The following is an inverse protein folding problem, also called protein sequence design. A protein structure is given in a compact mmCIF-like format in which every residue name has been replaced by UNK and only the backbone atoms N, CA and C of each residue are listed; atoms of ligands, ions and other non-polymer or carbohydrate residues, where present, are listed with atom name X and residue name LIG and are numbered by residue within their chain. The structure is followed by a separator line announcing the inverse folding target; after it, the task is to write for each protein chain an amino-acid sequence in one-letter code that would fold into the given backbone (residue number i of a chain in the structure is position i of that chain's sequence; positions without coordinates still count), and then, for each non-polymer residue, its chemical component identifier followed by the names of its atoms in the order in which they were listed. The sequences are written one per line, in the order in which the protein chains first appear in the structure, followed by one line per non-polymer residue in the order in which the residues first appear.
data_IF_460934439534
#
_entry.id   IF_460934439534
#
_cell.length_a   1.000
_cell.length_b   1.000
_cell.length_c   1.000
_cell.angle_alpha   90.00
_cell.angle_beta   90.00
_cell.angle_gamma   90.00
#
_symmetry.space_group_name_H-M   'P 1'
#
loop_
_entity.id
_entity.type
_entity.pdbx_description
1 polymer ?
#
# COMPACT_ATOMS: atom_id res chain seq x y z
N UNK A 1 11.67 -26.94 -10.28
CA UNK A 1 11.88 -26.21 -11.04
C UNK A 1 12.20 -25.35 -12.45
N UNK A 2 11.93 -24.47 -12.46
CA UNK A 2 11.50 -24.31 -14.28
C UNK A 2 13.36 -23.29 -14.30
N UNK A 3 13.85 -23.59 -15.58
CA UNK A 3 14.95 -22.78 -15.67
C UNK A 3 14.69 -21.02 -15.27
N UNK A 4 15.64 -20.46 -14.95
CA UNK A 4 15.38 -19.25 -14.31
C UNK A 4 14.87 -18.78 -13.29
N UNK A 5 14.10 -20.26 -12.25
CA UNK A 5 13.43 -19.61 -11.01
C UNK A 5 14.34 -19.06 -9.91
N UNK A 6 13.88 -17.62 -9.62
CA UNK A 6 14.69 -16.65 -8.66
C UNK A 6 15.05 -17.53 -7.41
N UNK A 7 16.29 -17.36 -6.96
CA UNK A 7 16.04 -17.24 -5.06
C UNK A 7 15.79 -16.71 -4.18
N UNK A 8 14.83 -16.38 -3.93
CA UNK A 8 14.49 -15.63 -3.13
C UNK A 8 14.81 -15.80 -1.73
N UNK A 9 16.29 -15.65 -1.29
CA UNK A 9 16.61 -15.42 -0.04
C UNK A 9 16.95 -14.12 0.20
N UNK A 10 16.89 -13.48 1.34
CA UNK A 10 17.68 -12.56 1.58
C UNK A 10 19.42 -12.58 1.09
N UNK A 11 19.52 -11.76 0.36
CA UNK A 11 20.85 -11.20 0.22
C UNK A 11 21.54 -9.88 0.00
N UNK A 12 22.75 -9.65 0.45
CA UNK A 12 23.95 -10.16 -0.23
C UNK A 12 24.05 -11.56 0.80
N UNK A 13 24.79 -12.55 0.28
CA UNK A 13 24.50 -13.88 1.23
C UNK A 13 26.08 -14.70 0.60
N UNK A 14 26.78 -14.90 2.24
CA UNK A 14 28.39 -15.28 1.41
C UNK A 14 28.39 -16.69 1.13
N UNK A 15 27.07 -17.27 1.44
CA UNK A 15 26.92 -19.28 1.42
C UNK A 15 26.05 -19.38 1.00
N UNK A 16 25.74 -20.28 0.30
CA UNK A 16 24.21 -21.24 -0.91
C UNK A 16 24.66 -22.65 -0.49
N UNK A 17 23.43 -23.02 0.30
CA UNK A 17 23.26 -24.29 0.96
C UNK A 17 22.28 -24.98 0.08
N UNK A 18 22.62 -26.16 -1.17
CA UNK A 18 21.85 -26.30 -2.01
C UNK A 18 21.68 -27.96 -1.54
N UNK A 19 20.05 -28.22 -1.41
CA UNK A 19 19.63 -29.50 -0.89
C UNK A 19 18.33 -30.22 -1.74
N UNK A 20 19.22 -31.26 -2.77
CA UNK A 20 18.35 -31.65 -3.73
C UNK A 20 17.76 -33.13 -2.88
N UNK A 21 16.53 -33.47 -2.71
CA UNK A 21 15.77 -34.57 -2.37
C UNK A 21 15.32 -35.61 -3.65
N UNK A 22 15.63 -36.71 -3.67
CA UNK A 22 15.37 -37.28 -4.60
C UNK A 22 14.02 -38.12 -4.06
N UNK A 23 12.81 -38.47 -4.36
CA UNK A 23 11.69 -39.08 -4.69
C UNK A 23 11.60 -40.40 -5.59
N UNK A 24 11.53 -41.70 -5.17
CA UNK A 24 11.57 -42.59 -6.45
C UNK A 24 10.71 -43.35 -6.37
N UNK A 25 9.72 -43.99 -7.12
CA UNK A 25 8.80 -45.33 -6.67
C UNK A 25 9.32 -46.92 -7.49
N UNK A 26 8.50 -47.78 -6.99
CA UNK A 26 8.82 -49.15 -7.14
C UNK A 26 9.30 -48.98 -9.13
N UNK A 27 8.85 -47.70 -9.89
CA UNK A 27 9.09 -48.31 -11.53
C UNK A 27 10.07 -46.98 -11.93
N UNK A 28 9.88 -45.89 -11.32
CA UNK A 28 10.68 -44.27 -11.40
C UNK A 28 11.23 -44.25 -10.88
N UNK A 29 13.17 -43.70 -11.62
CA UNK A 29 14.01 -43.44 -10.43
C UNK A 29 14.18 -41.82 -10.76
N UNK A 30 14.59 -41.11 -10.19
CA UNK A 30 14.74 -38.98 -10.20
C UNK A 30 16.00 -39.36 -10.58
N UNK A 31 16.39 -38.30 -11.62
CA UNK A 31 17.52 -38.08 -12.08
C UNK A 31 17.75 -36.58 -11.91
N UNK A 32 18.87 -36.29 -11.74
CA UNK A 32 19.17 -34.77 -12.19
C UNK A 32 20.52 -34.69 -13.03
N UNK A 33 20.17 -34.02 -14.28
CA UNK A 33 20.98 -33.78 -15.55
C UNK A 33 21.94 -32.65 -15.05
N UNK A 34 21.80 -31.88 -14.57
CA UNK A 34 22.61 -30.77 -14.41
C UNK A 34 21.85 -29.62 -13.66
N UNK A 35 22.64 -29.02 -12.75
CA UNK A 35 22.33 -27.99 -11.94
C UNK A 35 23.11 -26.87 -12.10
N UNK A 36 22.28 -25.58 -12.37
CA UNK A 36 23.30 -24.35 -12.75
C UNK A 36 22.63 -23.52 -11.57
N UNK A 37 23.31 -22.57 -10.66
CA UNK A 37 23.34 -21.32 -10.61
C UNK A 37 23.80 -19.99 -10.69
N UNK A 38 23.34 -18.99 -11.04
CA UNK A 38 23.48 -17.77 -11.86
C UNK A 38 23.67 -17.08 -9.84
N UNK A 39 24.63 -15.93 -10.11
CA UNK A 39 24.86 -15.49 -8.92
C UNK A 39 25.42 -13.47 -9.52
N UNK A 40 24.66 -12.84 -9.22
CA UNK A 40 25.54 -11.14 -9.30
C UNK A 40 26.20 -10.86 -8.05
N UNK A 41 27.22 -9.79 -8.09
CA UNK A 41 28.10 -9.42 -7.01
C UNK A 41 26.87 -8.25 -6.54
N UNK A 42 26.68 -7.90 -5.24
CA UNK A 42 26.01 -7.37 -4.32
C UNK A 42 26.41 -5.78 -5.06
N UNK A 43 24.67 -5.09 -5.17
CA UNK A 43 25.01 -3.45 -5.36
C UNK A 43 26.03 -3.00 -4.41
N UNK A 44 25.87 -3.06 -3.21
CA UNK A 44 26.98 -2.99 -2.33
C UNK A 44 27.24 -3.35 -1.22
N UNK A 45 28.12 -2.99 -0.51
CA UNK A 45 28.65 -4.14 0.89
C UNK A 45 27.24 -3.91 1.80
N UNK A 46 26.63 -2.89 2.47
CA UNK A 46 25.95 -2.64 3.11
C UNK A 46 25.12 -1.39 2.90
N UNK A 47 23.64 -1.41 3.24
CA UNK A 47 22.54 -0.50 2.65
C UNK A 47 21.91 -0.40 3.91
N UNK A 48 21.93 0.77 4.41
CA UNK A 48 21.20 1.57 5.51
C UNK A 48 20.04 2.60 5.31
N UNK A 49 18.66 1.76 5.92
CA UNK A 49 17.96 2.72 5.18
C UNK A 49 17.02 3.31 6.99
N UNK A 50 16.44 4.48 6.94
CA UNK A 50 15.37 4.94 7.42
C UNK A 50 14.70 5.76 7.32
N UNK A 51 13.24 6.29 7.93
CA UNK A 51 12.31 7.22 7.34
C UNK A 51 11.86 7.71 8.96
N UNK A 52 11.25 9.00 8.36
CA UNK A 52 11.21 9.87 9.14
C UNK A 52 9.84 11.26 8.64
N UNK A 53 8.81 11.38 9.47
CA UNK A 53 8.43 10.61 11.08
C UNK A 53 8.20 9.14 11.30
N UNK A 54 8.27 9.05 12.60
CA UNK A 54 8.16 7.62 12.47
C UNK A 54 6.44 6.95 13.13
N UNK A 55 5.68 8.63 13.04
CA UNK A 55 4.70 9.22 13.23
C UNK A 55 3.94 9.33 12.51
N UNK A 56 2.39 8.70 12.36
CA UNK A 56 2.07 9.22 11.06
C UNK A 56 0.13 9.19 11.52
N UNK A 57 -0.36 10.29 10.68
CA UNK A 57 -2.01 10.24 10.69
C UNK A 57 -2.41 9.33 9.98
N UNK A 58 -3.58 8.98 10.76
CA UNK A 58 -4.54 8.33 9.92
C UNK A 58 -5.36 8.76 8.51
N UNK A 59 -5.87 9.87 8.55
CA UNK A 59 -6.39 10.54 8.41
C UNK A 59 -6.20 11.38 6.95
N UNK A 60 -4.99 11.74 7.58
CA UNK A 60 -4.43 12.63 6.37
C UNK A 60 -2.52 12.45 6.19
N UNK A 61 -3.02 12.51 4.86
CA UNK A 61 -1.25 12.38 4.11
C UNK A 61 -0.15 12.82 4.89
N UNK A 62 0.45 12.08 5.52
CA UNK A 62 1.85 12.52 5.78
C UNK A 62 3.06 12.78 4.83
N UNK A 63 3.72 13.17 5.17
CA UNK A 63 4.94 13.91 4.33
C UNK A 63 6.11 12.70 4.95
N UNK A 64 6.88 12.30 4.38
CA UNK A 64 8.30 11.28 4.96
C UNK A 64 9.10 11.97 4.28
N UNK A 65 10.58 11.63 4.91
CA UNK A 65 11.83 11.78 4.50
C UNK A 65 12.37 9.82 4.51
N UNK A 66 12.51 9.90 3.08
CA UNK A 66 13.06 7.97 3.34
C UNK A 66 14.41 8.55 2.59
N UNK A 67 15.40 8.19 4.21
CA UNK A 67 16.87 8.44 3.98
C UNK A 67 17.52 6.92 3.94
N UNK A 68 18.36 6.76 2.75
CA UNK A 68 19.70 5.75 2.40
C UNK A 68 21.21 5.80 1.80
N UNK A 69 21.63 5.29 3.31
CA UNK A 69 23.28 5.64 3.21
C UNK A 69 23.97 4.17 2.45
N UNK A 70 24.74 4.11 1.65
CA UNK A 70 25.22 2.92 1.21
C UNK A 70 26.87 2.80 1.46
N UNK A 71 27.48 1.67 1.71
CA UNK A 71 28.72 1.55 1.88
C UNK A 71 29.18 0.54 0.69
N UNK A 72 30.25 0.83 0.33
CA UNK A 72 30.74 0.39 -1.35
C UNK A 72 32.05 -0.65 -0.97
N UNK A 73 32.78 -1.36 -1.31
CA UNK A 73 33.76 -2.00 -1.31
C UNK A 73 34.42 -2.60 -2.81
N UNK A 74 35.09 -2.85 -3.15
CA UNK A 74 36.05 -3.49 -4.26
C UNK A 74 35.14 -5.11 -4.86
N UNK A 75 34.20 -5.04 -5.69
CA UNK A 75 33.83 -5.97 -6.76
C UNK A 75 32.12 -5.56 -6.50
N UNK A 76 31.87 -4.42 -5.93
CA UNK A 76 30.22 -4.42 -5.88
C UNK A 76 29.93 -3.61 -6.94
N UNK A 77 28.95 -3.98 -7.89
CA UNK A 77 28.25 -3.55 -8.66
C UNK A 77 28.03 -2.58 -9.12
N UNK A 78 27.44 -2.00 -7.98
CA UNK A 78 27.04 -0.46 -7.11
C UNK A 78 25.35 -0.31 -7.75
N UNK A 79 24.64 0.66 -8.06
CA UNK A 79 23.16 0.89 -8.30
C UNK A 79 23.01 2.40 -8.72
N UNK A 80 21.39 2.08 -9.08
CA UNK A 80 21.19 3.70 -10.07
C UNK A 80 19.58 3.61 -9.47
N UNK A 81 19.14 2.86 -8.92
CA UNK A 81 17.78 2.84 -8.77
C UNK A 81 17.48 2.27 -7.36
N UNK A 82 16.43 3.52 -6.69
CA UNK A 82 16.01 3.14 -5.62
C UNK A 82 14.52 2.40 -5.46
N UNK A 83 13.97 1.49 -5.13
CA UNK A 83 12.88 1.23 -4.96
C UNK A 83 12.39 1.66 -3.78
N UNK A 84 11.21 1.90 -3.18
CA UNK A 84 10.24 2.18 -1.71
C UNK A 84 9.04 1.34 -1.89
N UNK A 85 8.34 0.49 -1.12
CA UNK A 85 7.49 0.33 -0.74
C UNK A 85 6.76 0.71 0.01
N UNK A 86 5.27 1.32 -0.59
CA UNK A 86 4.54 2.66 0.30
C UNK A 86 3.49 1.89 0.62
N UNK A 87 2.76 0.71 -0.02
CA UNK A 87 1.63 -0.05 0.28
C UNK A 87 0.28 0.23 0.01
N UNK A 88 0.61 2.08 -0.22
CA UNK A 88 -0.53 2.36 -1.16
C UNK A 88 0.36 3.27 -2.07
N UNK A 89 -0.09 3.48 -3.06
CA UNK A 89 0.23 4.95 -4.07
C UNK A 89 0.54 5.78 -3.30
N UNK A 90 1.77 6.69 -3.78
CA UNK A 90 2.26 8.08 -3.05
C UNK A 90 1.38 9.22 -3.61
N UNK A 91 1.08 10.05 -2.66
CA UNK A 91 0.11 11.11 -4.00
C UNK A 91 1.50 12.28 -4.47
N UNK A 92 2.62 12.71 -3.52
CA UNK A 92 3.48 12.95 -4.71
C UNK A 92 4.48 12.76 -4.12
N UNK A 93 5.82 13.05 -4.67
CA UNK A 93 7.35 13.09 -4.46
C UNK A 93 7.82 14.18 -4.68
N UNK A 94 8.03 14.98 -3.85
CA UNK A 94 8.89 16.34 -3.27
C UNK A 94 9.93 16.58 -3.85
N UNK A 95 10.67 15.70 -3.65
CA UNK A 95 12.19 16.28 -3.62
C UNK A 95 12.97 14.51 -3.96
N UNK A 96 13.98 14.21 -4.33
CA UNK A 96 15.18 13.45 -3.88
C UNK A 96 16.58 13.86 -4.11
N UNK A 97 17.23 14.06 -3.37
CA UNK A 97 19.11 14.10 -3.17
C UNK A 97 19.32 12.97 -3.00
N UNK A 98 20.60 13.89 -3.84
CA UNK A 98 22.29 12.93 -3.65
C UNK A 98 23.23 13.70 -3.22
N UNK A 99 23.71 13.08 -1.71
CA UNK A 99 24.47 13.78 -1.05
C UNK A 99 24.17 15.73 -0.88
N UNK A 100 23.25 15.80 -0.64
CA UNK A 100 22.64 17.39 -0.40
C UNK A 100 22.22 18.15 -1.69
N UNK A 101 22.56 17.30 -2.93
CA UNK A 101 22.60 17.89 -3.98
C UNK A 101 21.08 17.12 -5.10
N UNK A 102 19.88 17.87 -4.97
CA UNK A 102 18.62 17.71 -5.71
C UNK A 102 19.00 17.39 -6.57
N UNK A 103 18.16 16.47 -7.35
CA UNK A 103 18.14 15.83 -8.45
C UNK A 103 16.92 16.41 -9.75
N UNK A 104 17.52 16.55 -10.67
CA UNK A 104 16.53 17.04 -11.99
C UNK A 104 15.93 15.77 -12.75
N UNK A 105 15.26 16.78 -13.31
CA UNK A 105 14.44 15.71 -14.40
C UNK A 105 14.27 14.52 -14.88
N UNK A 106 16.21 14.55 -15.10
CA UNK A 106 16.97 13.27 -16.20
C UNK A 106 16.77 11.97 -15.28
N UNK A 107 16.39 12.44 -13.94
CA UNK A 107 16.30 11.28 -12.88
C UNK A 107 14.51 10.94 -12.41
N UNK A 108 13.75 10.23 -13.33
CA UNK A 108 12.78 10.20 -13.28
C UNK A 108 12.38 9.48 -12.00
N UNK A 109 11.22 9.88 -11.47
CA UNK A 109 10.67 9.35 -10.94
C UNK A 109 9.39 8.49 -10.90
N UNK A 110 9.40 7.18 -10.49
CA UNK A 110 8.07 6.51 -11.16
C UNK A 110 6.96 6.05 -9.72
N UNK A 111 5.61 6.37 -9.69
CA UNK A 111 4.45 6.20 -8.49
C UNK A 111 3.66 4.98 -8.66
N UNK A 112 3.87 4.02 -8.88
CA UNK A 112 3.37 2.82 -8.34
C UNK A 112 1.94 2.81 -7.46
N UNK A 113 1.01 2.21 -7.56
CA UNK A 113 -0.27 1.65 -6.56
C UNK A 113 0.85 1.22 -5.14
N UNK A 114 1.47 0.71 -5.27
CA UNK A 114 2.33 -0.13 -4.23
C UNK A 114 3.75 0.40 -3.83
N UNK A 115 4.04 1.66 -4.45
CA UNK A 115 5.71 1.63 -4.64
C UNK A 115 6.14 3.03 -5.59
N UNK A 116 7.18 3.58 -4.97
CA UNK A 116 7.63 4.33 -5.71
C UNK A 116 9.25 4.13 -6.32
N UNK A 117 9.50 3.98 -7.38
CA UNK A 117 10.72 4.00 -7.78
C UNK A 117 11.28 4.93 -8.53
N UNK A 118 12.56 5.41 -7.75
CA UNK A 118 13.70 6.68 -8.18
C UNK A 118 14.51 6.09 -9.32
N UNK A 119 14.91 6.99 -9.81
CA UNK A 119 16.67 7.00 -11.09
C UNK A 119 17.04 8.10 -10.31
N UNK A 120 18.55 7.17 -10.04
CA UNK A 120 19.67 8.25 -9.48
C UNK A 120 20.66 7.92 -10.37
N UNK A 121 21.63 8.83 -10.15
CA UNK A 121 23.19 8.46 -10.95
C UNK A 121 23.69 7.30 -10.10
N UNK A 122 24.46 6.83 -11.30
CA UNK A 122 25.15 5.35 -10.63
C UNK A 122 25.96 5.57 -9.99
N UNK A 123 26.19 5.13 -8.55
CA UNK A 123 26.43 5.32 -7.35
C UNK A 123 27.57 4.04 -7.02
N UNK A 124 28.59 3.75 -6.81
CA UNK A 124 29.90 2.64 -6.99
C UNK A 124 31.33 3.10 -6.60
N UNK A 125 31.74 2.30 -5.77
CA UNK A 125 33.13 2.68 -5.59
C UNK A 125 33.57 2.75 -4.32
N UNK A 126 34.57 3.71 -3.88
CA UNK A 126 34.98 4.03 -2.72
C UNK A 126 34.25 5.64 -2.26
N UNK A 127 34.24 6.33 -3.98
CA UNK A 127 33.77 7.58 -3.78
C UNK A 127 32.20 8.06 -3.17
N UNK A 128 31.69 6.79 -3.63
CA UNK A 128 30.04 7.14 -3.02
C UNK A 128 29.46 6.52 -2.04
N UNK A 129 30.58 6.07 -1.48
CA UNK A 129 30.42 5.75 -0.06
C UNK A 129 30.02 6.43 0.98
N UNK A 130 29.15 6.39 1.74
CA UNK A 130 28.36 6.93 3.00
C UNK A 130 27.63 8.33 2.49
N UNK A 131 27.30 8.41 0.97
CA UNK A 131 26.65 9.04 0.34
C UNK A 131 25.05 9.21 0.96
N UNK A 132 24.73 10.10 1.42
CA UNK A 132 23.09 10.23 1.73
C UNK A 132 22.20 10.20 0.43
N UNK A 133 21.37 9.56 0.62
CA UNK A 133 20.14 9.55 -0.78
C UNK A 133 18.91 9.99 0.25
N UNK A 134 18.26 10.70 -0.29
CA UNK A 134 16.57 10.95 0.49
C UNK A 134 15.70 11.21 -0.35
N UNK A 135 14.63 10.93 -0.22
CA UNK A 135 13.48 11.00 -0.98
C UNK A 135 12.27 11.65 0.15
N UNK A 136 11.83 12.47 -0.37
CA UNK A 136 10.57 13.27 0.36
C UNK A 136 9.30 13.27 -0.72
N UNK A 137 8.20 12.35 0.10
CA UNK A 137 7.10 12.14 -0.46
C UNK A 137 5.92 12.04 0.56
N UNK A 138 4.70 12.21 0.09
CA UNK A 138 3.62 11.99 0.77
C UNK A 138 2.65 10.87 0.43
N UNK A 139 2.23 9.99 1.41
CA UNK A 139 1.68 8.67 1.41
C UNK A 139 0.65 8.93 2.57
N UNK A 140 -0.39 8.18 2.20
CA UNK A 140 -1.35 7.76 3.18
C UNK A 140 -1.05 6.23 3.96
N UNK A 141 -0.58 6.68 5.43
CA UNK A 141 -0.35 5.42 6.29
C UNK A 141 -1.15 4.86 7.06
N UNK A 142 -1.98 3.49 6.47
CA UNK A 142 -3.03 3.40 6.82
C UNK A 142 -3.18 2.09 7.75
N UNK A 143 -2.24 1.48 7.79
CA UNK A 143 -1.77 0.42 9.29
C UNK A 143 -1.24 0.90 10.31
N UNK A 144 -1.82 0.61 11.15
CA UNK A 144 -0.88 1.32 12.52
C UNK A 144 0.76 0.59 12.60
N UNK A 145 1.26 -0.80 12.10
CA UNK A 145 2.57 -0.65 11.86
C UNK A 145 2.68 -1.16 10.57
N UNK A 146 3.92 -0.16 9.56
CA UNK A 146 3.51 0.09 8.27
C UNK A 146 5.06 -0.49 8.07
N UNK A 147 6.32 -1.12 7.21
CA UNK A 147 7.20 -1.13 7.30
C UNK A 147 7.35 -0.67 5.53
N UNK A 148 8.42 0.35 5.77
CA UNK A 148 8.44 0.95 4.13
C UNK A 148 9.92 0.19 3.69
N UNK A 149 10.00 -0.86 2.99
CA UNK A 149 10.78 -1.69 2.63
C UNK A 149 11.24 -1.36 1.46
N UNK A 150 12.81 -1.45 1.27
CA UNK A 150 13.11 -0.69 -0.01
C UNK A 150 14.70 -1.72 -0.60
N UNK A 151 14.79 -1.37 -1.79
CA UNK A 151 15.16 -1.76 -2.76
C UNK A 151 16.32 -1.24 -3.67
N UNK A 152 17.43 -1.89 -3.56
CA UNK A 152 18.17 -0.88 -4.72
C UNK A 152 18.76 -1.98 -6.02
N UNK A 153 18.56 -1.52 -7.13
CA UNK A 153 19.53 -2.55 -8.05
C UNK A 153 19.96 -2.01 -9.38
N UNK A 154 20.99 -2.12 -10.14
CA UNK A 154 21.27 -2.01 -11.48
C UNK A 154 20.44 -1.93 -12.22
N UNK A 155 19.64 -1.10 -13.54
CA UNK A 155 19.04 -0.85 -14.06
C UNK A 155 19.60 -1.63 -15.76
N UNK A 156 21.29 -1.69 -15.57
CA UNK A 156 21.72 -2.02 -16.74
C UNK A 156 22.16 -3.67 -16.50
N UNK A 157 22.29 -3.54 -15.27
CA UNK A 157 23.34 -4.81 -14.14
C UNK A 157 21.79 -6.44 -14.44
N UNK A 158 22.08 -7.20 -13.73
CA UNK A 158 21.57 -8.41 -13.78
C UNK A 158 19.89 -8.26 -13.06
N UNK A 159 19.66 -7.21 -13.21
CA UNK A 159 18.29 -6.59 -11.90
C UNK A 159 18.05 -7.07 -11.10
N UNK A 160 19.20 -7.60 -10.29
CA UNK A 160 19.42 -8.24 -8.89
C UNK A 160 18.92 -7.55 -8.10
N UNK A 161 17.60 -7.19 -7.17
CA UNK A 161 17.15 -6.43 -6.23
C UNK A 161 17.62 -6.81 -4.75
N UNK A 162 19.07 -5.57 -4.03
CA UNK A 162 19.22 -5.77 -3.36
C UNK A 162 18.69 -4.64 -2.00
N UNK A 163 17.96 -5.76 -0.88
CA UNK A 163 17.39 -5.07 0.45
C UNK A 163 18.17 -3.84 1.26
N UNK A 164 17.35 -2.96 1.46
CA UNK A 164 17.86 -2.45 2.54
C UNK A 164 17.28 -2.57 3.64
N UNK A 165 18.83 -2.31 4.32
CA UNK A 165 18.57 -2.88 6.31
C UNK A 165 18.22 -1.71 6.76
N UNK A 166 17.35 -1.45 7.88
CA UNK A 166 16.94 -0.35 8.56
C UNK A 166 17.78 -0.27 9.39
N UNK A 167 18.52 0.90 9.62
CA UNK A 167 19.75 1.51 10.29
C UNK A 167 19.66 3.07 10.13
N UNK A 168 20.73 3.47 10.89
CA UNK A 168 20.86 5.00 11.21
C UNK A 168 21.48 5.52 9.85
N UNK A 169 20.81 6.33 8.71
CA UNK A 169 21.41 6.88 7.85
C UNK A 169 21.17 8.29 7.79
N UNK A 170 20.58 8.83 8.60
CA UNK A 170 20.43 10.51 8.46
C UNK A 170 20.65 10.95 10.12
N UNK A 171 22.35 11.22 10.42
CA UNK A 171 22.16 11.97 11.65
C UNK A 171 21.43 12.66 12.19
N UNK A 172 20.48 13.61 11.35
CA UNK A 172 19.87 14.29 11.88
C UNK A 172 18.28 14.23 12.14
N UNK A 173 18.17 12.63 12.11
CA UNK A 173 16.57 12.09 12.66
C UNK A 173 17.02 10.87 13.59
N UNK A 174 16.25 11.28 14.60
CA UNK A 174 16.42 10.36 15.88
C UNK A 174 16.17 8.98 15.75
N UNK A 175 16.01 8.84 14.98
CA UNK A 175 15.27 7.09 14.61
C UNK A 175 16.90 6.05 13.69
N UNK A 176 15.89 5.20 13.62
CA UNK A 176 17.08 4.03 12.44
C UNK A 176 15.92 2.67 12.06
N UNK A 177 15.21 3.02 11.41
CA UNK A 177 14.01 2.02 11.50
C UNK A 177 13.06 2.41 10.31
N UNK A 178 13.13 1.76 9.25
CA UNK A 178 11.90 1.73 7.99
C UNK A 178 10.78 1.61 8.11
N UNK A 179 10.39 1.54 9.91
CA UNK A 179 8.46 1.37 10.72
C UNK A 179 8.04 2.40 10.89
N UNK A 180 7.02 3.21 10.45
CA UNK A 180 5.80 3.92 10.66
C UNK A 180 4.72 3.61 11.29
N UNK A 181 4.90 4.04 12.79
CA UNK A 181 3.46 3.68 13.18
C UNK A 181 2.04 5.05 13.22
N UNK A 182 0.93 4.89 13.36
CA UNK A 182 -0.15 5.43 13.11
C UNK A 182 -0.96 5.20 14.70
N UNK A 183 -1.43 6.54 14.72
CA UNK A 183 -2.38 6.25 16.08
C UNK A 183 -2.84 5.15 16.26
N UNK A 184 -2.91 4.52 17.55
CA UNK A 184 -3.88 4.03 17.90
C UNK A 184 -5.52 4.27 17.62
N UNK A 185 -6.20 5.01 17.03
CA UNK A 185 -7.65 5.50 16.95
C UNK A 185 -8.43 4.33 17.20
N UNK A 186 -9.44 4.43 17.73
CA UNK A 186 -10.33 3.38 18.48
C UNK A 186 -10.55 2.44 17.15
N UNK A 187 -10.64 1.52 16.95
CA UNK A 187 -10.99 0.71 16.44
C UNK A 187 -12.26 -0.08 14.90
N UNK A 188 -12.06 1.43 14.65
CA UNK A 188 -13.10 1.52 13.45
C UNK A 188 -12.82 1.73 12.36
N UNK A 189 -12.73 0.76 11.28
CA UNK A 189 -12.06 0.66 10.00
C UNK A 189 -12.97 1.48 8.78
N UNK A 190 -14.20 2.14 9.81
CA UNK A 190 -15.30 2.74 8.69
C UNK A 190 -15.15 3.96 9.34
N UNK A 191 -14.12 5.12 8.87
CA UNK A 191 -14.48 6.50 9.46
C UNK A 191 -15.08 7.56 8.85
N UNK A 192 -15.77 8.74 9.25
CA UNK A 192 -16.27 9.93 8.94
C UNK A 192 -17.58 8.98 7.87
N UNK A 193 -18.16 8.05 8.31
CA UNK A 193 -19.35 7.91 7.83
C UNK A 193 -20.63 9.09 7.97
N UNK A 194 -21.14 9.53 6.92
CA UNK A 194 -21.84 10.67 6.15
C UNK A 194 -23.01 10.53 5.12
N UNK A 195 -24.20 10.68 5.34
CA UNK A 195 -25.36 10.13 3.92
C UNK A 195 -25.45 11.91 3.94
N UNK A 196 -25.35 12.05 2.60
CA UNK A 196 -26.05 13.59 2.00
C UNK A 196 -26.61 13.58 0.51
N UNK A 197 -27.86 14.14 0.65
CA UNK A 197 -28.34 14.69 1.17
C UNK A 197 -29.22 13.56 2.63
N UNK A 198 -29.17 14.08 3.68
CA UNK A 198 -30.45 13.94 4.56
C UNK A 198 -30.93 14.67 5.73
N UNK A 199 -32.65 15.31 4.96
CA UNK A 199 -33.67 14.07 4.21
C UNK A 199 -32.98 14.47 2.39
N UNK A 200 -33.28 13.02 2.03
CA UNK A 200 -33.52 12.91 0.71
C UNK A 200 -34.74 12.87 -0.16
N UNK A 201 -34.68 13.57 -1.39
CA UNK A 201 -36.19 13.73 -2.35
C UNK A 201 -36.19 13.07 -3.43
N UNK A 202 -36.42 11.68 -3.68
CA UNK A 202 -36.50 11.19 -4.78
C UNK A 202 -37.83 11.09 -5.59
N UNK A 203 -37.96 12.39 -6.06
CA UNK A 203 -39.47 13.03 -6.56
C UNK A 203 -39.15 13.62 -8.02
N UNK A 204 -38.08 13.28 -8.54
CA UNK A 204 -37.90 13.43 -10.21
C UNK A 204 -37.76 14.81 -10.70
N UNK A 205 -37.38 15.50 -9.46
CA UNK A 205 -37.12 16.99 -9.70
C UNK A 205 -35.34 17.61 -10.32
N UNK A 206 -34.48 16.38 -9.91
CA UNK A 206 -33.35 16.26 -10.31
C UNK A 206 -32.18 17.01 -8.78
N UNK A 207 -33.36 17.21 -7.88
CA UNK A 207 -32.66 17.70 -6.39
C UNK A 207 -32.41 16.85 -5.49
N UNK A 208 -31.37 15.98 -5.15
CA UNK A 208 -31.57 15.09 -3.78
C UNK A 208 -32.33 14.52 -3.92
N UNK A 209 -32.33 13.32 -5.23
CA UNK A 209 -32.64 12.33 -5.78
C UNK A 209 -32.37 10.78 -5.14
N UNK A 210 -30.75 10.76 -4.56
CA UNK A 210 -30.34 9.94 -3.98
C UNK A 210 -29.30 10.29 -2.61
N UNK A 211 -29.81 9.33 -2.03
CA UNK A 211 -28.85 9.68 -0.66
C UNK A 211 -27.14 9.20 -0.96
N UNK A 212 -26.07 9.28 -0.68
CA UNK A 212 -24.89 9.21 -1.07
C UNK A 212 -24.31 8.77 0.19
N UNK A 213 -23.62 7.54 0.43
CA UNK A 213 -22.81 7.23 1.38
C UNK A 213 -21.50 7.86 1.33
N UNK A 214 -20.91 8.64 1.68
CA UNK A 214 -20.04 8.86 2.12
C UNK A 214 -18.81 8.78 3.20
N UNK A 215 -17.61 7.61 3.18
CA UNK A 215 -17.07 7.59 4.28
C UNK A 215 -15.56 7.15 3.84
N UNK A 216 -14.53 6.87 4.97
CA UNK A 216 -13.34 6.51 4.98
C UNK A 216 -12.87 5.20 4.96
N UNK A 217 -12.38 4.19 4.50
CA UNK A 217 -11.97 2.96 5.02
C UNK A 217 -10.39 3.04 4.85
N UNK A 218 -10.46 2.26 6.48
CA UNK A 218 -8.63 2.21 6.89
C UNK A 218 -8.69 0.24 6.82
N UNK A 219 -7.65 0.31 7.29
CA UNK A 219 -6.85 -0.90 7.77
C UNK A 219 -7.90 -2.34 6.55
N UNK A 220 -8.20 -1.92 5.34
CA UNK A 220 -8.02 -3.34 4.67
C UNK A 220 -7.31 -3.40 3.55
N UNK A 221 -6.37 -4.00 3.34
CA UNK A 221 -5.23 -4.26 2.75
C UNK A 221 -5.81 -5.30 1.61
N UNK A 222 -6.27 -6.13 1.31
CA UNK A 222 -6.63 -6.70 0.36
C UNK A 222 -8.28 -6.39 -0.36
N UNK A 223 -8.65 -6.29 -1.63
CA UNK A 223 -10.35 -6.02 -2.06
C UNK A 223 -10.94 -7.24 -0.97
N UNK A 224 -11.87 -5.94 -0.21
CA UNK A 224 -12.95 -7.11 0.17
C UNK A 224 -14.65 -6.63 -0.24
N UNK A 225 -15.36 -7.19 0.25
CA UNK A 225 -16.97 -6.82 0.33
C UNK A 225 -17.46 -5.82 0.52
N UNK A 226 -18.06 -4.48 0.49
CA UNK A 226 -18.58 -3.90 1.48
C UNK A 226 -20.33 -3.79 0.78
N UNK A 227 -21.15 -3.83 2.18
CA UNK A 227 -22.63 -4.36 1.84
C UNK A 227 -22.94 -3.30 2.85
N UNK A 228 -24.34 -2.76 2.25
CA UNK A 228 -24.86 -1.49 2.56
C UNK A 228 -26.47 -2.19 2.59
N UNK A 229 -26.92 -2.40 3.60
CA UNK A 229 -28.25 -3.02 3.89
C UNK A 229 -28.92 -1.48 4.55
N UNK A 230 -30.15 -1.45 3.83
CA UNK A 230 -31.29 -0.61 4.33
C UNK A 230 -32.78 -1.32 5.00
N UNK A 231 -32.95 -1.17 5.99
CA UNK A 231 -34.45 -1.12 6.90
C UNK A 231 -35.37 -0.52 6.87
N UNK A 232 -36.87 -0.79 6.82
CA UNK A 232 -37.52 -0.50 7.43
C UNK A 232 -37.53 -0.20 9.53
N UNK A 233 -38.41 0.63 9.90
CA UNK A 233 -38.53 0.36 10.88
C UNK A 233 -39.09 -0.87 11.78
N UNK A 234 -39.52 -1.24 10.96
CA UNK A 234 -40.46 -2.70 11.72
C UNK A 234 -38.76 -3.75 11.91
N UNK A 235 -38.04 -3.68 10.89
CA UNK A 235 -36.89 -4.49 10.54
C UNK A 235 -36.50 -5.19 9.49
N UNK A 236 -37.70 -5.25 8.37
CA UNK A 236 -37.58 -5.65 7.30
C UNK A 236 -36.45 -5.02 6.32
N UNK A 237 -35.53 -5.82 5.33
CA UNK A 237 -34.61 -5.35 4.68
C UNK A 237 -35.45 -4.89 3.16
N UNK A 238 -35.36 -3.56 2.76
CA UNK A 238 -35.76 -2.75 1.96
C UNK A 238 -34.70 -3.07 0.70
N UNK A 239 -33.69 -2.62 1.09
CA UNK A 239 -32.23 -2.74 -0.10
C UNK A 239 -31.25 -2.81 0.44
N UNK A 240 -30.84 -3.89 -0.62
CA UNK A 240 -29.41 -3.83 -0.39
C UNK A 240 -28.19 -3.17 -1.55
N UNK A 241 -27.54 -2.58 -1.21
CA UNK A 241 -26.74 -1.98 -2.18
C UNK A 241 -25.01 -2.68 -1.83
N UNK A 242 -24.98 -2.93 -2.93
CA UNK A 242 -23.52 -4.20 -2.80
C UNK A 242 -22.35 -3.52 -3.99
N UNK A 243 -21.23 -3.35 -3.07
CA UNK A 243 -20.03 -2.54 -3.62
C UNK A 243 -18.70 -3.60 -3.56
N UNK A 244 -18.49 -4.48 -4.46
CA UNK A 244 -18.06 -5.47 -5.15
C UNK A 244 -16.16 -4.49 -4.75
N UNK A 245 -15.51 -5.51 -4.01
CA UNK A 245 -14.14 -5.64 -4.20
C UNK A 245 -13.64 -3.19 -3.73
N UNK A 246 -14.43 -3.44 -2.50
CA UNK A 246 -13.33 -1.93 -2.10
C UNK A 246 -12.04 -2.28 -1.49
N UNK A 247 -11.38 -1.65 -1.83
CA UNK A 247 -10.12 -1.18 -1.21
C UNK A 247 -9.89 0.30 -0.37
N UNK A 248 -9.13 0.09 0.70
CA UNK A 248 -8.71 1.25 1.30
C UNK A 248 -9.09 2.62 0.21
N UNK A 249 -9.58 3.46 1.25
CA UNK A 249 -9.76 5.28 0.53
C UNK A 249 -10.87 5.63 1.03
N UNK A 250 -10.51 6.90 -0.01
CA UNK A 250 -12.19 7.68 0.51
C UNK A 250 -12.88 7.79 -0.46
N UNK A 251 -14.49 7.33 0.28
CA UNK A 251 -15.47 7.38 -0.92
C UNK A 251 -16.37 8.76 -0.44
N UNK A 252 -15.72 9.51 -1.28
CA UNK A 252 -16.66 11.02 -0.87
C UNK A 252 -17.20 11.40 -2.48
N UNK A 253 -16.96 11.27 -3.56
CA UNK A 253 -16.50 11.98 -4.96
C UNK A 253 -16.86 10.60 -6.09
N UNK A 254 -17.76 11.01 -7.23
CA UNK A 254 -17.95 10.04 -7.88
C UNK A 254 -18.85 9.06 -8.03
N UNK A 255 -18.54 7.82 -9.21
CA UNK A 255 -18.79 6.84 -9.30
C UNK A 255 -18.60 5.57 -8.08
N UNK A 256 -17.76 5.90 -7.19
CA UNK A 256 -17.16 5.18 -6.25
C UNK A 256 -18.21 5.20 -4.90
N UNK A 257 -18.82 6.40 -4.83
CA UNK A 257 -19.58 6.70 -3.56
C UNK A 257 -21.25 5.68 -4.09
N UNK A 258 -21.27 4.79 -3.10
CA UNK A 258 -22.81 4.00 -2.92
C UNK A 258 -23.98 4.98 -2.38
N UNK A 259 -24.73 4.83 -3.41
CA UNK A 259 -26.13 5.51 -3.92
C UNK A 259 -27.42 4.84 -3.58
N UNK A 260 -28.56 5.32 -2.48
CA UNK A 260 -29.95 4.76 -2.43
C UNK A 260 -30.80 5.97 -2.98
N UNK A 261 -31.71 5.33 -4.36
CA UNK A 261 -32.51 5.93 -4.95
C UNK A 261 -33.92 6.03 -4.78
N UNK A 262 -34.09 5.55 -3.07
CA UNK A 262 -35.34 5.53 -2.34
C UNK A 262 -35.96 3.97 -2.83
N UNK A 263 -35.66 3.36 -3.50
CA UNK A 263 -36.32 2.17 -4.58
C UNK A 263 -36.13 0.99 -3.58
N UNK A 264 -37.17 -0.50 -3.19
CA UNK A 264 -36.32 -1.51 -2.82
C UNK A 264 -35.86 -2.66 -3.53
N UNK A 265 -35.43 -3.56 -3.46
CA UNK A 265 -34.80 -4.69 -4.23
C UNK A 265 -35.92 -4.89 -5.66
N UNK A 266 -37.07 -5.18 -5.53
CA UNK A 266 -37.72 -5.08 -6.56
C UNK A 266 -37.95 -4.05 -7.18
N UNK A 267 -37.31 -2.89 -7.15
CA UNK A 267 -37.20 -1.54 -7.62
C UNK A 267 -38.78 -0.64 -7.60
N UNK A 268 -39.89 -0.77 -6.90
CA UNK A 268 -40.13 0.00 -6.40
C UNK A 268 -40.28 0.94 -4.93
N UNK A 269 -41.10 2.16 -5.41
CA UNK A 269 -40.66 3.25 -4.73
C UNK A 269 -40.93 3.16 -3.27
N UNK A 270 -40.28 2.96 -2.60
CA UNK A 270 -40.52 2.59 -0.71
C UNK A 270 -41.11 4.23 -0.22
N UNK A 271 -41.86 3.89 0.91
CA UNK A 271 -42.67 5.22 1.22
C UNK A 271 -41.83 5.78 2.22
N UNK A 272 -42.21 7.68 1.91
CA UNK A 272 -41.94 8.44 2.44
C UNK A 272 -41.76 8.63 4.23
N UNK A 273 -40.37 8.48 5.04
CA UNK A 273 -39.97 7.75 6.10
C UNK A 273 -38.35 7.83 6.91
N UNK A 274 -38.74 7.12 8.01
CA UNK A 274 -37.32 6.85 7.98
C UNK A 274 -37.07 5.48 8.13
N UNK A 275 -35.91 5.22 7.89
CA UNK A 275 -34.73 4.27 7.27
C UNK A 275 -33.36 3.84 8.14
N UNK A 276 -33.70 2.90 8.46
CA UNK A 276 -32.21 2.11 9.00
C UNK A 276 -30.95 1.92 7.81
N UNK A 277 -29.81 2.46 8.21
CA UNK A 277 -28.84 1.66 7.05
C UNK A 277 -27.82 0.77 8.54
N UNK A 278 -27.13 -0.42 7.46
CA UNK A 278 -26.49 -0.94 8.31
C UNK A 278 -25.05 -0.99 6.90
N UNK A 279 -23.71 -0.24 7.00
CA UNK A 279 -22.69 -0.97 6.70
C UNK A 279 -21.88 -2.15 7.29
N UNK A 280 -21.86 -2.94 6.53
CA UNK A 280 -21.13 -4.58 6.76
C UNK A 280 -19.47 -4.45 6.05
N UNK A 281 -18.53 -3.98 6.85
CA UNK A 281 -17.27 -4.34 6.21
C UNK A 281 -16.53 -5.28 6.77
N UNK A 282 -16.15 -6.71 5.75
CA UNK A 282 -15.07 -7.69 6.17
C UNK A 282 -13.87 -7.49 6.56
N UNK A 283 -13.14 -6.94 7.43
CA UNK A 283 -11.75 -6.38 7.68
C UNK A 283 -10.87 -7.73 7.70
N UNK A 284 -9.89 -7.34 7.85
CA UNK A 284 -8.33 -8.27 7.89
C UNK A 284 -8.47 -9.26 9.73
N UNK A 285 -9.00 -8.00 10.28
CA UNK A 285 -9.33 -8.59 12.10
C UNK A 285 -10.27 -9.18 12.25
N UNK A 286 -11.66 -8.42 11.55
CA UNK A 286 -13.23 -9.10 12.27
C UNK A 286 -14.02 -8.23 10.86
N UNK A 287 -15.62 -8.22 11.30
CA UNK A 287 -15.81 -8.21 10.49
C UNK A 287 -17.30 -6.98 11.58
N UNK A 288 -16.40 -5.43 10.83
CA UNK A 288 -17.29 -4.43 11.35
C UNK A 288 -18.75 -4.10 11.26
N UNK A 289 -19.40 -3.87 11.77
CA UNK A 289 -20.79 -3.12 11.17
C UNK A 289 -20.83 -1.76 12.25
N UNK A 290 -21.61 -1.09 10.59
CA UNK A 290 -21.96 0.62 11.29
C UNK A 290 -23.61 0.33 11.54
N UNK A 291 -24.15 1.07 12.01
CA UNK A 291 -25.73 1.36 11.93
C UNK A 291 -25.85 2.86 12.52
N UNK A 292 -27.05 3.09 11.56
CA UNK A 292 -27.72 4.65 11.53
C UNK A 292 -28.98 4.77 10.59
N UNK A 293 -29.00 6.07 10.92
CA UNK A 293 -30.40 6.33 10.09
C UNK A 293 -30.25 7.18 9.18
N UNK A 294 -31.57 7.49 7.97
CA UNK A 294 -31.62 8.26 6.86
C UNK A 294 -33.01 8.61 6.92
N UNK A 295 -33.81 9.58 5.94
CA UNK A 295 -34.72 10.25 6.17
C UNK A 295 -35.35 10.19 4.56
N UNK A 296 -35.74 9.75 4.15
CA UNK A 296 -36.61 10.01 2.90
C UNK A 296 -37.73 10.71 2.90
N UNK A 297 -38.21 11.68 2.28
CA UNK A 297 -39.20 12.81 1.91
C UNK A 297 -39.73 12.53 0.57
N UNK A 298 -40.68 13.40 0.08
CA UNK A 298 -41.31 13.24 -1.40
C UNK A 298 -42.12 14.74 -1.29
#
# INVERSE_FOLDING_TARGET
WADGTPILSPGPSRYLQIQVIFLSSLTQAAQLSELEIQFAPPSARAIFGEIWPQDASRTESTTFTYSVRPTFEDGNAGFDRLEIFTLTRADAVHMVRVDGVELGAEFPVEIHDDRIVVALPKLEGADDTFKLIEVEFDVHVVRYGTQFQGWVFDSEGSGVKQLIDPGDANVDFPGNSLGVRTDKLGTNPLEGVRIAPNPFTPNGDGINERAEFRFQLHDVSVRRELIIDIYDLAGQRVRRLEQQSVIRGLFDQGNEVPKWDGRADDGQQVPPGHYIYRISLDTDEETEDLVGTLSLVY
#
